data_IF_962808766025
#
_entry.id   IF_962808766025
#
_cell.length_a   1.000
_cell.length_b   1.000
_cell.length_c   1.000
_cell.angle_alpha   90.00
_cell.angle_beta   90.00
_cell.angle_gamma   90.00
#
_symmetry.space_group_name_H-M   'P 1'
#
loop_
_entity.id
_entity.type
_entity.pdbx_description
1 polymer ?
#
# COMPACT_ATOMS: atom_id res chain seq x y z
N UNK A 1 15.16 -27.33 -78.49
CA UNK A 1 14.39 -26.30 -77.70
C UNK A 1 14.38 -27.33 -76.17
N UNK A 2 14.79 -26.54 -75.12
CA UNK A 2 14.51 -27.08 -73.81
C UNK A 2 13.53 -25.96 -73.40
N UNK A 3 12.69 -27.00 -72.70
CA UNK A 3 10.96 -26.35 -72.25
C UNK A 3 11.79 -25.85 -70.78
N UNK A 4 11.33 -24.89 -70.52
CA UNK A 4 11.19 -24.15 -68.86
C UNK A 4 10.19 -24.62 -68.17
N UNK A 5 11.02 -25.36 -67.22
CA UNK A 5 10.22 -25.89 -66.17
C UNK A 5 9.49 -24.56 -65.22
N UNK A 6 8.13 -24.38 -64.95
CA UNK A 6 7.48 -23.75 -64.47
C UNK A 6 8.30 -23.51 -62.53
N UNK A 7 8.83 -23.42 -62.13
CA UNK A 7 8.94 -23.90 -60.38
C UNK A 7 7.65 -23.34 -59.30
N UNK A 8 7.77 -24.10 -58.77
CA UNK A 8 6.58 -24.04 -57.84
C UNK A 8 6.69 -23.05 -57.37
N UNK A 9 5.85 -22.06 -56.42
CA UNK A 9 6.39 -20.67 -55.63
C UNK A 9 6.60 -21.51 -54.13
N UNK A 10 6.78 -22.68 -53.69
CA UNK A 10 7.30 -23.41 -52.83
C UNK A 10 8.68 -23.67 -53.20
N UNK A 11 8.71 -24.46 -54.36
CA UNK A 11 10.09 -24.67 -54.77
C UNK A 11 11.24 -23.45 -55.02
N UNK A 12 10.93 -22.15 -55.00
CA UNK A 12 11.31 -20.92 -54.93
C UNK A 12 11.50 -20.50 -53.80
N UNK A 13 10.28 -20.39 -53.08
CA UNK A 13 10.47 -20.35 -51.59
C UNK A 13 11.59 -20.62 -50.38
N UNK A 14 11.98 -22.38 -50.84
CA UNK A 14 12.86 -22.83 -50.44
C UNK A 14 13.94 -22.94 -51.07
N UNK A 15 14.56 -22.21 -51.86
CA UNK A 15 16.21 -21.92 -52.73
C UNK A 15 16.12 -20.44 -51.95
N UNK A 16 15.14 -19.57 -51.97
CA UNK A 16 15.51 -18.79 -51.10
C UNK A 16 15.88 -18.49 -49.48
N UNK A 17 15.28 -19.61 -48.87
CA UNK A 17 15.41 -20.24 -47.83
C UNK A 17 17.06 -20.69 -47.48
N UNK A 18 17.29 -21.56 -48.34
CA UNK A 18 18.69 -22.67 -48.79
C UNK A 18 18.80 -22.68 -49.93
N UNK A 19 20.48 -22.57 -50.33
CA UNK A 19 20.34 -22.59 -51.72
C UNK A 19 21.71 -23.60 -51.50
N UNK A 20 21.35 -25.37 -51.83
CA UNK A 20 22.43 -26.01 -51.30
C UNK A 20 23.65 -26.33 -52.32
N UNK A 21 23.62 -25.20 -53.62
CA UNK A 21 24.61 -25.37 -54.49
C UNK A 21 25.95 -24.11 -53.61
N UNK A 22 25.13 -23.54 -53.44
CA UNK A 22 26.07 -22.70 -52.62
C UNK A 22 26.33 -22.37 -51.15
N UNK A 23 25.60 -23.62 -50.21
CA UNK A 23 25.43 -23.95 -48.88
C UNK A 23 25.14 -21.82 -48.13
N UNK A 24 24.09 -21.44 -48.90
CA UNK A 24 23.40 -20.23 -48.53
C UNK A 24 22.45 -20.24 -47.50
N UNK A 25 22.41 -19.70 -46.83
CA UNK A 25 21.39 -19.61 -46.08
C UNK A 25 20.39 -18.31 -45.90
N UNK A 26 19.30 -17.98 -46.42
CA UNK A 26 18.78 -16.57 -46.32
C UNK A 26 19.68 -15.53 -47.85
N UNK A 27 20.02 -16.08 -48.47
CA UNK A 27 20.96 -15.28 -49.43
C UNK A 27 21.94 -15.31 -48.87
N UNK A 28 23.23 -15.59 -47.96
CA UNK A 28 24.23 -15.03 -47.32
C UNK A 28 24.79 -16.44 -47.08
N UNK A 29 25.98 -16.22 -46.76
CA UNK A 29 27.19 -17.85 -46.95
C UNK A 29 26.88 -18.21 -44.92
N UNK A 30 27.26 -18.88 -44.63
CA UNK A 30 27.50 -19.01 -43.49
C UNK A 30 28.28 -18.40 -42.43
N UNK A 31 29.65 -18.15 -43.13
CA UNK A 31 30.85 -17.73 -42.78
C UNK A 31 30.55 -15.97 -42.69
N UNK A 32 29.54 -15.80 -43.23
CA UNK A 32 28.56 -14.03 -43.13
C UNK A 32 28.05 -13.96 -42.21
N UNK A 33 27.36 -15.29 -41.87
CA UNK A 33 26.09 -15.03 -40.32
C UNK A 33 26.67 -14.96 -39.64
N UNK A 34 28.22 -15.64 -39.57
CA UNK A 34 28.82 -15.93 -38.05
C UNK A 34 29.22 -14.50 -38.23
N UNK A 35 29.84 -13.88 -38.85
CA UNK A 35 30.44 -12.27 -38.90
C UNK A 35 30.16 -11.47 -38.52
N UNK A 36 28.54 -11.83 -39.17
CA UNK A 36 27.23 -10.46 -38.45
C UNK A 36 26.75 -11.05 -36.98
N UNK A 37 26.89 -12.16 -36.65
CA UNK A 37 26.27 -12.27 -35.30
C UNK A 37 27.69 -11.75 -34.38
N UNK A 38 28.55 -12.73 -34.79
CA UNK A 38 30.05 -11.59 -33.75
C UNK A 38 29.91 -9.94 -33.68
N UNK A 39 29.33 -9.85 -34.16
CA UNK A 39 29.46 -7.96 -34.96
C UNK A 39 28.08 -7.41 -33.86
N UNK A 40 27.08 -8.06 -34.08
CA UNK A 40 26.01 -7.82 -33.09
C UNK A 40 26.44 -8.14 -31.37
N UNK A 41 27.16 -9.14 -31.47
CA UNK A 41 27.26 -9.47 -29.90
C UNK A 41 28.36 -8.39 -29.11
N UNK A 42 29.41 -7.94 -30.20
CA UNK A 42 30.54 -6.89 -29.77
C UNK A 42 29.45 -5.56 -29.36
N UNK A 43 28.75 -4.87 -30.81
CA UNK A 43 28.39 -3.69 -30.55
C UNK A 43 26.95 -4.00 -29.08
N UNK A 44 26.36 -5.18 -28.98
CA UNK A 44 25.15 -5.34 -27.99
C UNK A 44 26.19 -5.07 -26.35
N UNK A 45 27.15 -5.69 -26.82
CA UNK A 45 28.09 -5.88 -25.47
C UNK A 45 28.18 -4.55 -24.98
N UNK A 46 28.76 -3.91 -25.85
CA UNK A 46 29.49 -2.55 -25.84
C UNK A 46 28.42 -1.21 -25.24
N UNK A 47 26.81 -1.17 -26.13
CA UNK A 47 25.90 -0.59 -25.58
C UNK A 47 25.37 -1.01 -24.46
N UNK A 48 25.22 -2.34 -23.54
CA UNK A 48 24.80 -2.69 -22.65
C UNK A 48 25.95 -1.86 -21.60
N UNK A 49 27.31 -2.20 -21.77
CA UNK A 49 28.35 -1.46 -21.26
C UNK A 49 27.65 -0.02 -20.61
N UNK A 50 27.90 0.41 -21.99
CA UNK A 50 27.61 2.23 -21.71
C UNK A 50 26.40 2.28 -20.90
N UNK A 51 25.72 2.00 -21.38
CA UNK A 51 23.61 2.04 -20.43
C UNK A 51 23.88 1.59 -18.66
N UNK A 52 25.04 0.75 -18.52
CA UNK A 52 25.13 -0.27 -17.33
C UNK A 52 26.17 1.32 -16.56
N UNK A 53 27.32 1.49 -17.55
CA UNK A 53 28.02 3.32 -16.86
C UNK A 53 27.10 4.20 -16.44
N UNK A 54 26.51 4.52 -17.50
CA UNK A 54 25.35 5.65 -17.16
C UNK A 54 24.60 5.16 -16.06
N UNK A 55 23.52 3.96 -15.80
CA UNK A 55 23.17 3.89 -14.58
C UNK A 55 23.71 3.52 -13.44
N UNK A 56 24.50 3.28 -13.65
CA UNK A 56 25.79 3.42 -12.11
C UNK A 56 25.46 4.85 -11.68
N UNK A 57 26.04 5.45 -13.08
CA UNK A 57 26.82 7.09 -12.17
C UNK A 57 25.17 7.41 -12.06
N UNK A 58 23.83 7.72 -12.36
CA UNK A 58 23.05 7.74 -11.99
C UNK A 58 22.58 7.30 -10.38
N UNK A 59 22.25 6.27 -10.32
CA UNK A 59 21.97 5.65 -9.39
C UNK A 59 22.86 5.93 -8.11
N UNK A 60 24.52 5.82 -8.21
CA UNK A 60 25.02 6.29 -7.08
C UNK A 60 26.29 7.54 -6.65
N UNK A 61 26.04 8.45 -8.26
CA UNK A 61 26.07 9.81 -7.40
C UNK A 61 25.30 10.87 -7.72
N UNK A 62 23.95 10.50 -8.25
CA UNK A 62 22.92 11.80 -8.16
C UNK A 62 21.69 11.50 -7.35
N UNK A 63 21.81 9.84 -6.72
CA UNK A 63 20.28 9.05 -6.10
C UNK A 63 20.82 9.03 -5.05
N UNK A 64 20.67 9.87 -3.84
CA UNK A 64 20.67 9.81 -2.26
C UNK A 64 19.99 8.07 -1.89
N UNK A 65 20.38 7.58 -0.72
CA UNK A 65 19.79 6.77 -0.30
C UNK A 65 18.73 6.89 0.65
N UNK A 66 19.06 7.55 1.14
CA UNK A 66 18.42 8.09 2.31
C UNK A 66 17.20 9.12 2.41
N UNK A 67 17.33 10.03 1.56
CA UNK A 67 16.06 10.90 0.66
C UNK A 67 16.17 10.57 -0.58
N UNK A 68 14.70 10.72 -0.89
CA UNK A 68 14.19 10.59 -2.02
C UNK A 68 14.41 12.23 -3.10
N UNK A 69 14.62 11.78 -4.23
CA UNK A 69 15.38 13.18 -4.72
C UNK A 69 14.25 13.92 -4.83
N UNK A 70 12.72 14.00 -4.78
CA UNK A 70 11.55 14.74 -5.16
C UNK A 70 10.65 14.80 -3.74
N UNK A 71 10.85 15.87 -3.40
CA UNK A 71 9.90 15.55 -2.23
C UNK A 71 8.78 17.03 -2.43
N UNK A 72 7.62 16.69 -1.17
CA UNK A 72 6.92 18.05 -1.37
C UNK A 72 5.51 18.37 -2.82
N UNK A 73 5.62 19.74 -3.17
CA UNK A 73 4.68 19.73 -4.21
C UNK A 73 5.14 19.26 -5.84
N UNK A 74 6.71 19.28 -5.83
CA UNK A 74 7.32 18.65 -6.82
C UNK A 74 7.20 17.52 -7.10
N UNK A 75 6.84 16.50 -5.86
CA UNK A 75 6.37 14.96 -5.91
C UNK A 75 5.30 14.85 -6.57
N UNK A 76 4.75 13.86 -7.14
CA UNK A 76 3.21 13.10 -7.74
C UNK A 76 2.64 13.46 -6.70
N UNK A 77 2.98 13.09 -5.40
CA UNK A 77 2.21 12.92 -3.91
C UNK A 77 1.48 14.21 -3.51
N UNK A 78 2.06 15.19 -4.00
CA UNK A 78 2.20 16.62 -3.83
C UNK A 78 1.82 16.43 -1.85
N UNK A 79 2.94 16.53 -1.09
CA UNK A 79 2.41 16.18 0.57
C UNK A 79 0.89 16.29 0.55
N UNK A 80 0.01 15.38 0.11
CA UNK A 80 -0.90 14.62 0.13
C UNK A 80 -1.03 13.28 0.95
N UNK A 81 -0.90 12.98 1.86
CA UNK A 81 -1.29 11.45 2.29
C UNK A 81 -2.07 11.05 2.06
N UNK A 82 -2.33 9.98 2.02
CA UNK A 82 -3.89 8.69 1.68
C UNK A 82 -3.88 7.84 3.15
N UNK A 83 -5.19 7.17 3.13
CA UNK A 83 -5.32 6.56 4.55
C UNK A 83 -5.22 5.20 3.97
N UNK A 84 -4.93 4.23 4.47
CA UNK A 84 -4.78 2.59 4.29
C UNK A 84 -5.22 1.71 5.35
N UNK A 85 -5.63 0.26 5.61
CA UNK A 85 -5.57 -0.58 6.23
C UNK A 85 -4.82 -0.73 6.52
N UNK A 86 -4.43 -0.86 7.92
CA UNK A 86 -2.75 -1.40 8.34
C UNK A 86 -3.05 -3.18 8.31
N UNK A 87 -4.14 -3.94 8.94
CA UNK A 87 -3.82 -5.18 8.31
C UNK A 87 -5.08 -5.74 7.29
N UNK A 88 -4.90 -6.23 6.49
CA UNK A 88 -5.87 -6.88 5.46
C UNK A 88 -5.44 -8.11 5.32
N UNK A 89 -6.72 -9.27 5.58
CA UNK A 89 -6.54 -10.38 5.22
C UNK A 89 -5.85 -10.88 4.05
N UNK A 90 -6.29 -10.41 3.55
CA UNK A 90 -5.83 -10.86 1.59
C UNK A 90 -4.88 -9.59 1.09
N UNK A 91 -4.13 -10.14 -0.13
CA UNK A 91 -3.42 -9.46 -0.86
C UNK A 91 -3.39 -8.66 -1.75
N UNK A 92 -4.91 -8.87 -2.18
CA UNK A 92 -5.38 -8.26 -3.43
C UNK A 92 -6.45 -7.84 -3.06
N UNK A 93 -7.76 -8.05 -2.49
CA UNK A 93 -8.88 -7.67 -1.90
C UNK A 93 -8.43 -6.82 -0.56
N UNK A 94 -9.47 -5.81 -0.19
CA UNK A 94 -10.13 -5.11 1.11
C UNK A 94 -11.15 -5.93 1.80
N UNK A 95 -11.87 -6.82 1.66
CA UNK A 95 -12.70 -7.52 1.71
C UNK A 95 -12.53 -8.00 3.18
N UNK A 96 -13.01 -8.09 4.41
CA UNK A 96 -12.94 -8.21 5.82
C UNK A 96 -14.14 -9.04 6.11
N UNK A 97 -14.19 -10.36 5.84
CA UNK A 97 -15.65 -11.13 6.61
C UNK A 97 -14.96 -11.37 8.10
N UNK A 98 -16.32 -11.31 9.06
CA UNK A 98 -15.99 -11.60 10.28
C UNK A 98 -17.15 -12.25 10.63
N UNK A 99 -17.13 -13.21 11.47
CA UNK A 99 -17.88 -14.16 12.11
C UNK A 99 -18.04 -14.26 13.46
N UNK A 100 -19.57 -13.89 14.12
CA UNK A 100 -19.72 -13.92 15.44
C UNK A 100 -19.88 -15.22 16.27
N UNK A 101 -19.53 -16.19 15.49
CA UNK A 101 -19.52 -17.79 16.02
C UNK A 101 -18.14 -18.38 15.75
N UNK A 102 -18.05 -19.49 16.43
CA UNK A 102 -16.72 -20.06 16.49
C UNK A 102 -16.25 -20.82 14.91
N UNK A 103 -15.23 -20.42 14.06
CA UNK A 103 -15.54 -20.57 12.76
C UNK A 103 -13.49 -20.21 13.00
N UNK A 104 -13.46 -20.31 11.53
CA UNK A 104 -11.80 -20.15 11.12
C UNK A 104 -11.87 -19.11 9.83
N UNK A 105 -13.51 -18.36 9.84
CA UNK A 105 -13.24 -17.24 9.02
C UNK A 105 -12.65 -16.60 9.18
N UNK A 106 -12.23 -16.09 11.24
CA UNK A 106 -11.36 -14.82 11.69
C UNK A 106 -9.97 -14.75 11.67
N UNK A 107 -9.60 -15.94 11.23
CA UNK A 107 -8.20 -16.31 11.45
C UNK A 107 -7.34 -15.62 10.77
N UNK A 108 -7.69 -15.42 8.88
CA UNK A 108 -7.05 -14.59 8.64
C UNK A 108 -6.49 -13.79 9.01
N UNK A 109 -7.57 -12.68 9.35
CA UNK A 109 -7.62 -11.33 9.90
C UNK A 109 -7.20 -11.07 11.09
N UNK A 110 -7.18 -12.24 12.20
CA UNK A 110 -6.46 -12.20 13.51
C UNK A 110 -4.92 -12.29 13.59
N UNK A 111 -4.83 -13.03 12.32
CA UNK A 111 -3.19 -13.63 11.91
C UNK A 111 -2.39 -12.58 11.66
N UNK A 112 -3.20 -11.10 10.52
CA UNK A 112 -2.78 -10.70 9.99
C UNK A 112 -2.60 -8.84 11.24
N UNK A 113 -3.25 -9.17 12.00
CA UNK A 113 -3.04 -8.10 13.04
C UNK A 113 -2.34 -8.80 13.95
N UNK A 114 -2.18 -9.69 14.41
CA UNK A 114 -0.91 -10.21 15.22
C UNK A 114 0.80 -9.74 14.81
N UNK A 115 0.26 -10.60 13.42
CA UNK A 115 1.89 -10.27 13.21
C UNK A 115 1.65 -8.46 12.61
N UNK A 116 1.04 -7.57 12.14
CA UNK A 116 1.31 -6.19 12.48
C UNK A 116 1.23 -5.76 14.08
N UNK A 117 1.24 -6.09 15.11
CA UNK A 117 1.38 -5.98 16.19
C UNK A 117 2.60 -6.29 17.40
N UNK A 118 3.15 -7.43 16.23
CA UNK A 118 4.69 -7.85 16.43
C UNK A 118 5.73 -6.87 16.36
N UNK A 119 5.18 -6.31 15.22
CA UNK A 119 6.21 -5.06 14.73
C UNK A 119 6.37 -3.89 15.59
N UNK A 120 5.46 -3.65 16.16
CA UNK A 120 5.35 -2.68 17.45
C UNK A 120 5.75 -3.00 18.85
N UNK A 121 6.10 -4.28 18.78
CA UNK A 121 6.17 -4.84 20.60
C UNK A 121 8.45 -4.84 20.75
N UNK A 122 8.75 -4.69 19.24
CA UNK A 122 10.16 -4.75 18.90
C UNK A 122 10.50 -3.02 19.15
N UNK A 123 10.73 -2.32 21.03
CA UNK A 123 11.03 -1.04 21.28
C UNK A 123 12.39 -0.66 21.37
N UNK A 124 13.68 -1.73 21.02
CA UNK A 124 15.23 -1.93 21.43
C UNK A 124 15.91 -0.42 21.51
N UNK A 125 15.34 -0.03 20.16
CA UNK A 125 16.02 1.39 19.14
C UNK A 125 14.97 2.78 19.64
N UNK A 126 14.02 2.50 19.97
CA UNK A 126 13.04 4.21 19.94
C UNK A 126 12.76 4.76 21.17
N UNK A 127 12.60 5.54 20.63
CA UNK A 127 12.35 6.83 22.13
C UNK A 127 10.84 7.12 22.61
N UNK A 128 10.50 6.63 24.00
CA UNK A 128 8.90 7.36 24.11
C UNK A 128 8.67 9.04 23.90
N UNK A 129 7.87 9.33 22.72
CA UNK A 129 7.49 10.60 23.01
C UNK A 129 5.73 11.36 23.41
N UNK A 130 5.84 11.00 25.00
CA UNK A 130 4.67 11.29 25.35
C UNK A 130 4.35 12.56 25.42
N UNK A 131 5.42 13.73 25.13
CA UNK A 131 4.98 14.95 25.00
C UNK A 131 4.21 15.32 23.93
N UNK A 132 3.40 16.26 24.23
CA UNK A 132 2.77 17.03 23.36
C UNK A 132 2.70 18.08 22.62
N UNK A 133 3.39 17.68 21.15
CA UNK A 133 4.01 18.54 20.40
C UNK A 133 4.55 17.77 19.16
N UNK A 134 4.98 18.89 17.99
CA UNK A 134 5.93 18.28 17.04
C UNK A 134 7.31 17.38 17.67
N UNK A 135 7.23 16.33 17.52
CA UNK A 135 8.85 15.31 17.96
C UNK A 135 10.11 16.28 18.46
N UNK A 136 10.41 16.55 19.38
CA UNK A 136 10.90 17.93 19.47
C UNK A 136 12.59 17.56 20.21
N UNK A 137 13.22 16.54 20.22
CA UNK A 137 14.40 16.35 20.52
C UNK A 137 15.49 15.94 19.96
N UNK A 138 15.37 14.30 18.90
CA UNK A 138 15.73 13.93 18.01
C UNK A 138 15.09 13.64 16.99
N UNK A 139 15.47 14.30 15.50
CA UNK A 139 14.70 13.77 14.13
C UNK A 139 15.15 12.28 13.76
N UNK A 140 16.07 11.69 14.24
CA UNK A 140 17.08 10.49 13.59
C UNK A 140 16.47 9.48 14.65
N UNK A 141 15.56 9.60 15.69
CA UNK A 141 15.18 8.41 16.36
C UNK A 141 13.48 8.08 16.58
N UNK A 142 13.14 7.39 16.22
CA UNK A 142 11.81 6.89 15.93
C UNK A 142 10.98 6.79 17.72
N UNK A 143 9.69 7.30 17.30
CA UNK A 143 8.68 6.88 18.30
C UNK A 143 8.51 5.33 18.70
N UNK A 144 8.24 5.45 19.67
CA UNK A 144 7.35 3.95 20.69
C UNK A 144 5.61 4.02 20.24
N UNK A 145 4.86 3.65 19.48
CA UNK A 145 3.33 3.68 19.30
C UNK A 145 3.18 2.68 20.26
N UNK A 146 2.22 3.60 21.51
CA UNK A 146 1.72 2.74 22.43
C UNK A 146 0.56 1.74 22.01
N UNK A 147 0.12 0.70 21.76
CA UNK A 147 -1.03 -0.12 21.45
C UNK A 147 -1.76 -0.05 22.46
N UNK A 148 -2.14 -0.05 23.46
CA UNK A 148 -3.04 0.72 24.85
C UNK A 148 -3.65 1.32 24.56
N UNK A 149 -3.52 2.69 23.49
CA UNK A 149 -4.69 3.28 23.10
C UNK A 149 -5.34 3.36 21.90
N UNK A 150 -5.08 1.67 21.23
CA UNK A 150 -6.26 0.96 20.73
C UNK A 150 -7.56 0.56 21.58
N UNK A 151 -7.40 0.46 22.80
CA UNK A 151 -8.56 0.51 24.29
C UNK A 151 -8.78 -1.24 23.53
N UNK A 152 -10.23 -1.42 23.20
CA UNK A 152 -10.81 -2.79 23.11
C UNK A 152 -10.35 -3.31 21.80
N UNK A 153 -9.81 -2.55 21.21
CA UNK A 153 -9.68 -3.27 19.45
C UNK A 153 -8.27 -3.80 20.08
N UNK A 154 -7.13 -3.67 21.05
CA UNK A 154 -6.73 -4.32 21.48
C UNK A 154 -6.39 -6.31 21.25
N UNK A 155 -7.34 -6.39 22.15
CA UNK A 155 -8.29 -7.86 22.17
C UNK A 155 -8.77 -8.17 21.16
N UNK A 156 -8.39 -8.45 19.72
CA UNK A 156 -9.03 -8.25 18.65
C UNK A 156 -10.45 -9.90 18.58
N UNK A 157 -9.85 -10.61 19.16
CA UNK A 157 -10.48 -11.86 19.01
C UNK A 157 -12.21 -11.48 20.34
N UNK A 158 -11.98 -10.78 21.18
CA UNK A 158 -13.17 -10.92 22.07
C UNK A 158 -13.88 -9.45 21.07
N UNK A 159 -13.42 -8.31 20.20
CA UNK A 159 -14.48 -7.39 19.64
C UNK A 159 -15.32 -8.46 18.72
N UNK A 160 -13.94 -8.92 17.93
CA UNK A 160 -14.65 -10.03 16.21
C UNK A 160 -16.09 -11.01 17.40
N UNK A 161 -16.08 -11.39 18.48
CA UNK A 161 -17.00 -12.53 19.10
C UNK A 161 -18.13 -12.28 19.31
N UNK A 162 -18.13 -10.81 19.76
CA UNK A 162 -18.74 -9.73 20.56
C UNK A 162 -20.01 -9.23 19.10
N UNK A 163 -19.26 -9.56 17.67
CA UNK A 163 -20.30 -8.89 16.80
C UNK A 163 -19.63 -7.44 16.59
N UNK A 164 -18.27 -6.77 16.94
CA UNK A 164 -18.14 -5.18 17.13
C UNK A 164 -16.80 -5.47 16.58
N UNK A 165 -16.64 -5.50 14.91
CA UNK A 165 -15.42 -5.62 14.18
C UNK A 165 -14.78 -4.33 14.91
N UNK A 166 -13.51 -4.53 14.65
CA UNK A 166 -12.62 -3.38 14.85
C UNK A 166 -11.39 -3.66 13.78
N UNK A 167 -11.12 -2.43 12.66
CA UNK A 167 -10.76 -2.01 11.75
C UNK A 167 -9.54 -1.27 12.36
N UNK A 168 -8.42 -1.60 11.68
CA UNK A 168 -6.68 -0.86 11.97
C UNK A 168 -6.86 -0.23 10.87
N UNK A 169 -6.32 1.38 10.62
CA UNK A 169 -6.48 1.96 10.18
C UNK A 169 -5.27 2.58 10.29
N UNK A 170 -4.41 3.09 9.20
CA UNK A 170 -2.44 3.83 8.89
C UNK A 170 -3.08 4.98 7.84
N UNK A 171 -2.37 6.03 8.38
CA UNK A 171 -1.85 7.22 7.43
C UNK A 171 -0.47 6.66 6.39
N UNK A 172 -0.34 6.89 5.22
CA UNK A 172 0.29 6.83 4.22
C UNK A 172 1.81 7.71 4.74
N UNK A 173 3.02 7.11 4.80
CA UNK A 173 4.11 7.39 4.91
C UNK A 173 4.53 8.37 3.59
N UNK A 174 4.67 9.76 3.97
CA UNK A 174 5.14 10.74 2.90
C UNK A 174 6.44 11.12 4.06
N UNK A 175 7.61 11.27 3.16
CA UNK A 175 8.95 11.84 3.88
C UNK A 175 8.82 13.20 3.76
N UNK A 176 9.05 13.78 5.31
CA UNK A 176 9.17 15.37 5.56
C UNK A 176 7.44 15.98 5.71
N UNK A 177 6.55 14.98 5.30
CA UNK A 177 5.36 15.43 5.87
C UNK A 177 4.85 15.68 7.09
N UNK A 178 4.44 16.70 6.80
CA UNK A 178 3.95 17.74 8.65
C UNK A 178 1.98 18.02 8.18
N UNK A 179 1.35 17.56 9.22
CA UNK A 179 0.13 18.25 8.91
C UNK A 179 -0.47 19.57 9.11
N UNK A 180 -0.42 19.98 7.61
CA UNK A 180 -1.10 21.36 8.04
C UNK A 180 -2.79 21.30 8.50
N UNK A 181 -2.93 21.79 10.06
CA UNK A 181 -4.06 22.14 10.62
C UNK A 181 -5.04 22.56 9.86
N UNK A 182 -6.28 22.94 9.54
CA UNK A 182 -6.97 23.36 9.01
C UNK A 182 -7.90 24.67 10.48
N UNK A 183 -8.49 24.04 10.94
CA UNK A 183 -8.81 24.38 12.74
C UNK A 183 -8.45 23.45 13.69
N UNK A 184 -7.07 24.11 14.44
CA UNK A 184 -6.54 23.09 15.86
C UNK A 184 -6.98 23.12 16.76
N UNK A 185 -8.38 24.27 16.75
CA UNK A 185 -9.51 24.54 17.77
C UNK A 185 -10.51 22.98 18.19
N UNK A 186 -10.72 22.81 16.78
CA UNK A 186 -11.87 21.61 16.76
C UNK A 186 -11.06 20.49 16.46
N UNK A 187 -9.90 20.25 15.35
CA UNK A 187 -9.29 18.93 15.77
C UNK A 187 -7.94 19.10 15.75
N UNK A 188 -7.29 18.68 16.66
CA UNK A 188 -5.94 19.61 17.50
C UNK A 188 -4.72 18.94 16.56
N UNK A 189 -4.90 17.11 15.64
CA UNK A 189 -3.89 16.78 14.57
C UNK A 189 -4.57 16.32 13.82
N UNK A 190 -4.08 15.57 13.12
CA UNK A 190 -4.79 14.49 11.83
C UNK A 190 -6.28 13.91 12.41
N UNK A 191 -7.14 13.95 11.98
CA UNK A 191 -8.02 12.92 12.37
C UNK A 191 -8.61 12.00 11.03
N UNK A 192 -9.13 11.03 11.26
CA UNK A 192 -10.31 10.04 10.48
C UNK A 192 -11.27 10.48 10.59
N UNK A 193 -12.48 10.31 9.83
CA UNK A 193 -13.68 10.07 9.51
C UNK A 193 -14.29 9.06 8.98
N UNK A 194 -15.17 7.90 9.53
CA UNK A 194 -15.34 6.99 8.51
C UNK A 194 -17.15 6.76 8.32
N UNK A 195 -17.60 6.07 7.40
CA UNK A 195 -18.73 6.37 6.92
C UNK A 195 -18.76 5.11 5.86
N UNK A 196 -20.65 5.24 5.73
CA UNK A 196 -20.55 4.26 4.49
C UNK A 196 -20.97 5.18 3.00
N UNK A 197 -20.05 4.08 2.50
CA UNK A 197 -20.19 4.57 0.64
C UNK A 197 -21.57 5.22 0.30
N UNK A 198 -22.63 4.84 0.26
CA UNK A 198 -24.19 5.03 -0.13
C UNK A 198 -24.96 5.49 1.49
N UNK A 199 -25.99 5.62 1.06
CA UNK A 199 -27.65 6.07 2.37
C UNK A 199 -27.85 4.46 3.26
N UNK A 200 -27.75 3.49 1.79
CA UNK A 200 -27.62 2.10 2.89
C UNK A 200 -26.76 1.55 3.50
N UNK A 201 -25.65 1.55 2.96
CA UNK A 201 -24.65 1.37 3.67
C UNK A 201 -24.30 2.22 5.19
N UNK A 202 -24.77 3.55 4.96
CA UNK A 202 -24.40 4.20 6.48
C UNK A 202 -25.28 3.99 7.31
N UNK A 203 -27.27 3.19 6.81
CA UNK A 203 -27.89 2.77 7.64
C UNK A 203 -27.60 1.54 8.39
N UNK A 204 -26.87 0.79 7.50
CA UNK A 204 -26.08 -0.55 8.25
C UNK A 204 -24.87 -0.50 9.05
N UNK A 205 -24.33 0.45 8.91
CA UNK A 205 -23.00 0.39 9.39
C UNK A 205 -23.31 1.01 10.92
N UNK A 206 -24.74 1.66 11.38
CA UNK A 206 -24.30 1.88 12.49
C UNK A 206 -23.26 2.97 13.26
N UNK A 207 -23.50 2.64 14.68
CA UNK A 207 -22.63 3.46 15.40
C UNK A 207 -21.02 3.15 15.37
N UNK A 208 -20.45 3.90 15.05
CA UNK A 208 -19.19 3.88 14.86
C UNK A 208 -17.83 4.54 16.20
N UNK A 209 -17.27 4.11 16.69
CA UNK A 209 -16.16 4.34 17.61
C UNK A 209 -15.02 4.11 17.21
N UNK A 210 -14.32 5.37 17.82
CA UNK A 210 -12.84 5.30 17.34
C UNK A 210 -11.66 4.94 18.78
N UNK A 211 -11.05 4.85 18.41
CA UNK A 211 -9.57 4.69 19.53
C UNK A 211 -8.11 5.08 18.94
N UNK A 212 -7.69 6.24 18.98
CA UNK A 212 -8.27 7.10 20.16
C UNK A 212 -9.42 8.21 19.73
N UNK A 213 -10.56 8.03 20.36
CA UNK A 213 -11.55 8.56 20.42
C UNK A 213 -11.01 10.05 20.51
N UNK A 214 -11.79 11.01 19.56
CA UNK A 214 -11.91 12.70 19.77
C UNK A 214 -13.32 13.03 19.39
N UNK A 215 -13.73 14.11 20.93
CA UNK A 215 -15.28 14.84 20.08
C UNK A 215 -14.75 15.83 19.61
N UNK A 216 -15.54 16.58 18.41
CA UNK A 216 -15.30 17.77 18.24
C UNK A 216 -16.52 18.75 18.47
N UNK A 217 -16.27 20.08 17.92
CA UNK A 217 -17.29 20.70 18.72
C UNK A 217 -18.92 20.68 18.47
N UNK A 218 -18.97 19.66 16.87
CA UNK A 218 -20.00 19.65 16.75
C UNK A 218 -20.58 18.39 17.17
N UNK A 219 -20.01 17.53 18.53
CA UNK A 219 -20.68 16.58 19.34
C UNK A 219 -20.26 14.96 18.44
N UNK A 220 -19.40 15.20 16.81
CA UNK A 220 -19.31 14.10 16.19
C UNK A 220 -17.67 14.04 16.59
N UNK A 221 -17.35 12.44 16.41
CA UNK A 221 -16.30 11.72 16.93
C UNK A 221 -15.49 11.64 16.02
N UNK A 222 -14.31 11.40 15.99
CA UNK A 222 -13.17 11.31 14.99
C UNK A 222 -12.07 10.79 15.92
N UNK A 223 -11.37 9.51 15.09
CA UNK A 223 -10.02 8.82 15.41
C UNK A 223 -9.24 10.10 15.25
N UNK A 224 -7.86 10.22 16.17
CA UNK A 224 -7.21 11.00 16.12
C UNK A 224 -5.58 10.43 15.75
N UNK A 225 -4.79 10.80 14.78
CA UNK A 225 -3.37 10.62 15.28
C UNK A 225 -2.72 11.02 15.76
N UNK A 226 -1.87 11.16 16.33
CA UNK A 226 -1.18 11.87 17.47
C UNK A 226 0.15 12.83 16.36
N UNK A 227 0.47 14.02 16.19
CA UNK A 227 1.22 15.20 15.94
C UNK A 227 2.75 14.24 16.23
N UNK A 228 3.38 13.67 17.15
CA UNK A 228 4.08 13.40 17.99
C UNK A 228 4.87 12.49 16.74
N UNK A 229 4.08 11.40 16.11
CA UNK A 229 4.81 10.52 14.98
C UNK A 229 5.10 11.33 13.37
N UNK A 230 5.16 12.74 13.29
CA UNK A 230 5.12 13.22 12.65
C UNK A 230 6.58 14.18 12.33
N UNK A 231 7.33 14.58 11.58
CA UNK A 231 7.58 14.05 9.93
C UNK A 231 8.10 12.64 10.14
N UNK A 232 7.59 11.57 9.13
CA UNK A 232 8.14 10.67 8.63
C UNK A 232 10.07 10.84 7.51
N UNK A 233 11.03 10.75 8.27
CA UNK A 233 12.26 11.05 7.68
C UNK A 233 12.77 9.90 7.18
N UNK A 234 12.30 8.69 6.81
CA UNK A 234 12.86 7.77 6.05
C UNK A 234 13.98 6.19 7.45
N UNK A 235 13.33 7.27 8.17
CA UNK A 235 14.13 6.54 9.99
C UNK A 235 13.76 4.89 10.11
N UNK A 236 15.07 4.05 10.34
CA UNK A 236 14.15 2.66 10.23
C UNK A 236 13.83 2.19 11.32
N UNK A 237 12.87 1.12 11.59
CA UNK A 237 12.07 0.74 12.44
C UNK A 237 10.94 1.87 13.02
N UNK A 238 10.86 2.90 12.25
CA UNK A 238 9.36 3.78 12.58
C UNK A 238 8.40 2.98 12.35
N UNK A 239 7.47 3.39 13.62
CA UNK A 239 6.59 2.77 13.96
C UNK A 239 5.17 3.48 13.77
N UNK A 240 4.33 3.65 12.53
CA UNK A 240 3.36 3.94 11.97
C UNK A 240 1.94 3.82 12.98
N UNK A 241 1.48 5.49 13.20
CA UNK A 241 0.46 5.88 14.42
C UNK A 241 -0.98 4.65 13.35
N UNK A 242 -1.52 4.10 14.59
CA UNK A 242 -2.81 3.49 14.42
C UNK A 242 -3.73 4.36 14.68
N UNK A 243 -4.81 3.88 13.94
CA UNK A 243 -5.97 4.03 14.60
C UNK A 243 -7.25 2.75 14.48
N UNK A 244 -7.81 2.42 15.58
CA UNK A 244 -8.20 1.80 15.56
C UNK A 244 -10.16 2.18 15.24
N UNK A 245 -10.96 1.34 14.42
CA UNK A 245 -12.48 1.88 14.08
C UNK A 245 -13.13 0.51 14.34
N UNK A 246 -14.01 0.77 15.66
CA UNK A 246 -15.06 -0.37 16.38
C UNK A 246 -16.61 -0.09 15.56
N UNK A 247 -16.94 -1.19 15.18
CA UNK A 247 -18.23 -0.92 14.70
C UNK A 247 -19.25 -1.68 15.71
N UNK A 248 -20.09 -0.97 16.20
CA UNK A 248 -21.00 -1.53 17.18
C UNK A 248 -22.12 -2.40 17.01
N UNK A 249 -22.36 -1.45 15.92
CA UNK A 249 -24.39 -1.73 15.33
C UNK A 249 -24.19 -2.16 14.17
N UNK A 250 -23.18 -2.83 13.53
CA UNK A 250 -23.33 -3.13 12.02
C UNK A 250 -24.13 -4.29 11.94
N UNK A 251 -24.94 -4.16 10.67
CA UNK A 251 -26.46 -4.81 10.36
C UNK A 251 -25.35 -6.26 10.01
N UNK A 252 -25.94 -7.66 10.20
CA UNK A 252 -25.54 -8.80 10.30
C UNK A 252 -25.89 -9.44 8.92
N UNK A 253 -25.10 -10.45 8.22
CA UNK A 253 -25.60 -11.20 7.44
C UNK A 253 -25.49 -10.33 5.78
N UNK A 254 -24.45 -9.70 5.62
CA UNK A 254 -24.57 -8.26 4.21
C UNK A 254 -23.37 -7.84 4.19
N UNK A 255 -23.36 -7.52 3.13
CA UNK A 255 -21.76 -6.63 2.87
C UNK A 255 -21.91 -5.03 2.64
N UNK A 256 -21.45 -4.52 3.84
CA UNK A 256 -21.54 -2.89 3.83
C UNK A 256 -20.49 -2.37 3.36
N UNK A 257 -20.47 -1.52 2.48
CA UNK A 257 -19.18 -0.47 2.14
C UNK A 257 -19.14 0.62 3.14
N UNK A 258 -17.68 0.64 3.29
CA UNK A 258 -17.15 2.02 3.96
C UNK A 258 -16.27 2.54 3.28
N UNK A 259 -16.11 3.90 3.46
CA UNK A 259 -15.09 4.68 3.12
C UNK A 259 -14.84 5.87 4.32
N UNK A 260 -13.35 5.94 4.86
CA UNK A 260 -12.63 6.23 5.73
C UNK A 260 -11.67 7.74 4.69
N UNK A 261 -11.74 9.28 5.43
CA UNK A 261 -11.30 10.32 4.82
C UNK A 261 -10.35 10.89 5.92
N UNK A 262 -9.66 11.27 5.62
CA UNK A 262 -8.27 12.19 6.36
C UNK A 262 -9.68 13.59 6.62
N UNK A 263 -9.61 14.14 7.73
CA UNK A 263 -10.01 15.18 8.63
C UNK A 263 -8.93 16.52 9.07
N UNK A 264 -8.98 17.35 9.28
CA UNK A 264 -9.01 18.15 9.97
C UNK A 264 -7.64 18.57 9.43
N UNK A 265 -7.41 18.52 8.44
CA UNK A 265 -5.76 19.00 7.28
C UNK A 265 -6.17 19.49 6.26
N UNK A 266 -5.81 20.32 5.73
CA UNK A 266 -5.85 21.28 4.10
C UNK A 266 -5.26 20.10 3.57
N UNK A 267 -4.34 19.57 3.49
CA UNK A 267 -3.46 18.70 2.81
C UNK A 267 -3.58 17.44 3.10
N UNK A 268 -4.91 16.83 2.90
CA UNK A 268 -5.65 15.18 3.11
C UNK A 268 -5.51 14.90 1.70
N UNK A 269 -4.82 13.60 1.26
CA UNK A 269 -4.59 13.23 0.06
C UNK A 269 -6.10 11.59 -0.28
N UNK A 270 -6.90 11.77 -0.57
CA UNK A 270 -7.59 10.17 -0.79
C UNK A 270 -8.59 9.85 0.62
N UNK A 271 -9.49 8.43 0.16
CA UNK A 271 -9.62 8.03 1.16
C UNK A 271 -9.47 6.24 0.93
N UNK A 272 -9.43 5.60 2.62
CA UNK A 272 -9.92 4.75 1.81
C UNK A 272 -11.18 4.04 2.16
N UNK A 273 -11.24 2.93 1.29
CA UNK A 273 -12.57 2.32 0.69
C UNK A 273 -12.30 0.81 0.92
N UNK A 274 -13.15 0.20 2.22
CA UNK A 274 -13.34 -1.48 1.90
C UNK A 274 -14.41 -1.48 2.29
N UNK A 275 -14.58 -3.25 2.50
CA UNK A 275 -15.99 -3.92 1.96
C UNK A 275 -15.52 -4.91 3.76
N UNK A 276 -17.00 -4.58 4.31
CA UNK A 276 -17.11 -5.64 5.44
C UNK A 276 -18.41 -6.15 5.71
N UNK A 277 -18.14 -7.68 6.22
CA UNK A 277 -19.15 -8.56 6.52
C UNK A 277 -19.32 -8.90 7.89
N UNK A 278 -20.45 -8.69 8.30
CA UNK A 278 -20.57 -10.11 10.09
C UNK A 278 -21.60 -11.07 9.51
N UNK A 279 -21.28 -11.86 9.91
CA UNK A 279 -22.08 -13.23 9.74
C UNK A 279 -22.26 -13.36 11.03
N UNK A 280 -23.79 -13.98 11.42
CA UNK A 280 -24.20 -14.45 12.42
C UNK A 280 -24.78 -15.83 12.15
N UNK A 281 -24.78 -16.74 13.07
CA UNK A 281 -25.55 -18.06 12.80
C UNK A 281 -27.44 -17.66 12.64
N UNK A 282 -27.57 -17.85 11.39
CA UNK A 282 -28.73 -17.88 11.03
C UNK A 282 -29.32 -18.96 11.54
N UNK A 283 -30.23 -18.64 13.07
CA UNK A 283 -31.07 -20.09 13.84
C UNK A 283 -32.40 -19.76 12.57
N UNK A 284 -31.81 -21.35 11.69
CA UNK A 284 -33.13 -21.50 10.90
C UNK A 284 -33.13 -21.34 9.82
N UNK A 285 -32.22 -22.50 8.88
CA UNK A 285 -32.90 -23.47 7.74
C UNK A 285 -31.98 -24.27 8.07
#
# INVERSE_FOLDING_TARGET
>A
MKKAVKQSRWTSFKRTLYNPQKNEICGRTFREWVLIFIFYVLAYCFLAGFFIGMLFVFLYAYVDSGVPTLTGEHSILRFRPGIGLAAKPNAYDTFIQVATYQSTINDPYINKVNELFSKYTSTNENENCDTPGLHPNNPNIPCIFDLSVLGECRNIVTSLMEGKPCVLVKVNRIFGWLPHLENPSEIPSPGIECGGTNEFDRESLGVIRYFPEHTGLNMKKYGLFSNNYFPFVGIKNYQDPLVAVQFLNITKNHVVLVECHLVGIKNGGGGASFEISVDDRVLGK
#
